data_IF_409867380840
#
_entry.id   IF_409867380840
#
_cell.length_a   1.000
_cell.length_b   1.000
_cell.length_c   1.000
_cell.angle_alpha   90.00
_cell.angle_beta   90.00
_cell.angle_gamma   90.00
#
_symmetry.space_group_name_H-M   'P 1'
#
loop_
_entity.id
_entity.type
_entity.pdbx_description
1 polymer ?
#
# COMPACT_ATOMS: atom_id res chain seq x y z
N UNK A 1 -25.39 -1.59 6.67
CA UNK A 1 -26.24 -1.63 5.56
C UNK A 1 -27.23 -2.71 5.87
N UNK A 2 -28.26 -2.24 5.15
CA UNK A 2 -29.47 -3.34 4.98
C UNK A 2 -29.84 -3.33 3.77
N UNK A 3 -31.13 -4.05 2.95
CA UNK A 3 -31.53 -4.36 1.77
C UNK A 3 -33.09 -4.29 2.00
N UNK A 4 -33.93 -3.30 1.06
CA UNK A 4 -34.90 -3.39 0.50
C UNK A 4 -35.05 -3.07 -1.00
N UNK A 5 -36.40 -3.64 -1.71
CA UNK A 5 -36.87 -3.80 -2.35
C UNK A 5 -35.54 -4.07 -3.32
N UNK A 6 -35.14 -4.83 -3.54
CA UNK A 6 -33.53 -5.61 -3.94
C UNK A 6 -32.28 -4.30 -4.25
N UNK A 7 -32.61 -3.30 -3.36
CA UNK A 7 -31.18 -2.24 -3.42
C UNK A 7 -30.65 -2.50 -1.83
N UNK A 8 -29.25 -2.21 -1.95
CA UNK A 8 -28.55 -2.11 -0.92
C UNK A 8 -28.92 -0.64 0.00
N UNK A 9 -28.82 -0.57 1.10
CA UNK A 9 -28.57 0.97 1.84
C UNK A 9 -27.52 0.81 3.00
N UNK A 10 -26.67 1.72 2.82
CA UNK A 10 -25.77 2.02 3.34
C UNK A 10 -25.31 3.20 4.31
N UNK A 11 -25.22 3.06 5.53
CA UNK A 11 -24.97 4.34 6.07
C UNK A 11 -23.60 4.37 6.68
N UNK A 12 -22.58 5.79 6.45
CA UNK A 12 -21.40 5.77 6.10
C UNK A 12 -20.56 7.23 6.80
N UNK A 13 -20.00 6.51 7.13
CA UNK A 13 -19.43 7.89 8.90
C UNK A 13 -18.45 8.19 8.42
N UNK A 14 -17.79 9.79 7.99
CA UNK A 14 -16.87 10.19 8.11
C UNK A 14 -15.98 10.39 9.34
N UNK A 15 -15.12 9.78 8.98
CA UNK A 15 -14.40 9.51 10.42
C UNK A 15 -13.96 10.43 10.76
N UNK A 16 -13.28 11.70 10.18
CA UNK A 16 -12.75 12.82 10.74
C UNK A 16 -14.01 13.95 11.45
N UNK A 17 -15.03 14.32 10.77
CA UNK A 17 -15.92 14.68 11.14
C UNK A 17 -17.11 13.91 11.82
N UNK A 18 -17.01 13.01 11.67
CA UNK A 18 -18.03 11.80 12.79
C UNK A 18 -19.50 12.03 11.85
N UNK A 19 -19.89 12.95 10.77
CA UNK A 19 -21.04 12.61 9.85
C UNK A 19 -21.47 11.68 9.30
N UNK A 20 -22.50 11.22 9.26
CA UNK A 20 -23.07 10.38 8.75
C UNK A 20 -23.90 10.53 7.14
N UNK A 21 -23.90 9.87 6.36
CA UNK A 21 -24.23 10.17 4.97
C UNK A 21 -24.97 8.07 4.51
N UNK A 22 -25.93 8.71 4.01
CA UNK A 22 -26.77 7.27 3.48
C UNK A 22 -26.27 6.96 1.86
N UNK A 23 -26.32 6.02 1.45
CA UNK A 23 -26.13 5.82 -0.11
C UNK A 23 -26.53 4.58 -0.40
N UNK A 24 -27.33 4.39 -1.48
CA UNK A 24 -28.10 3.05 -2.22
C UNK A 24 -27.33 2.91 -3.43
N UNK A 25 -27.35 1.61 -3.51
CA UNK A 25 -26.42 0.61 -4.46
C UNK A 25 -27.28 -0.19 -4.96
N UNK A 26 -27.53 -0.76 -5.96
CA UNK A 26 -28.08 -2.06 -6.89
C UNK A 26 -27.14 -3.29 -6.36
N UNK A 27 -25.75 -3.38 -6.16
CA UNK A 27 -24.64 -4.27 -5.21
C UNK A 27 -23.99 -3.62 -4.53
N UNK A 28 -23.66 -4.95 -3.49
CA UNK A 28 -22.33 -4.11 -2.83
C UNK A 28 -20.94 -4.67 -3.20
N UNK A 29 -20.23 -4.14 -2.88
CA UNK A 29 -18.68 -4.70 -3.57
C UNK A 29 -17.95 -4.97 -2.00
N UNK A 30 -17.60 -6.30 -1.53
CA UNK A 30 -17.09 -6.31 -0.19
C UNK A 30 -15.31 -6.50 -0.47
N UNK A 31 -14.80 -5.59 -0.76
CA UNK A 31 -13.39 -5.54 -1.13
C UNK A 31 -12.20 -5.05 0.60
N UNK A 32 -12.94 -5.54 1.87
CA UNK A 32 -12.66 -5.21 2.95
C UNK A 32 -11.09 -5.70 3.24
N UNK A 33 -10.41 -6.61 2.53
CA UNK A 33 -9.01 -7.51 2.99
C UNK A 33 -9.56 -7.88 4.30
N UNK A 34 -8.42 -7.48 5.29
CA UNK A 34 -8.55 -8.62 7.05
C UNK A 34 -9.89 -8.20 7.34
N UNK A 35 -10.95 -7.22 7.13
CA UNK A 35 -12.51 -7.18 7.53
C UNK A 35 -13.13 -7.63 6.56
N UNK A 36 -13.10 -8.27 5.78
CA UNK A 36 -14.00 -8.97 4.66
C UNK A 36 -15.53 -9.72 5.42
N UNK A 37 -14.70 -10.73 6.39
CA UNK A 37 -15.44 -11.63 7.23
C UNK A 37 -16.25 -10.78 8.73
N UNK A 38 -15.85 -9.69 9.26
CA UNK A 38 -16.60 -8.82 9.90
C UNK A 38 -17.80 -7.94 9.05
N UNK A 39 -16.90 -7.52 8.03
CA UNK A 39 -18.26 -6.68 7.02
C UNK A 39 -19.13 -7.46 6.86
N UNK A 40 -19.35 -9.04 5.88
CA UNK A 40 -20.51 -9.89 6.05
C UNK A 40 -21.65 -10.26 7.04
N UNK A 41 -21.00 -10.63 8.19
CA UNK A 41 -21.58 -11.11 9.39
C UNK A 41 -22.09 -9.60 10.14
N UNK A 42 -20.72 -8.75 10.34
CA UNK A 42 -21.22 -7.37 11.28
C UNK A 42 -22.16 -7.14 10.98
N UNK A 43 -21.76 -6.08 9.35
CA UNK A 43 -22.20 -4.96 8.43
C UNK A 43 -23.01 -5.64 7.59
N UNK A 44 -23.09 -6.29 6.50
CA UNK A 44 -23.97 -6.93 5.49
C UNK A 44 -25.21 -7.95 6.50
N UNK A 45 -24.57 -8.28 7.37
CA UNK A 45 -25.65 -9.79 8.60
C UNK A 45 -25.79 -11.01 7.44
N UNK A 46 -24.85 -11.52 6.58
CA UNK A 46 -25.54 -12.13 6.14
C UNK A 46 -24.44 -13.20 6.76
N UNK A 47 -24.70 -14.55 6.82
CA UNK A 47 -24.77 -16.14 6.87
C UNK A 47 -23.55 -16.29 6.04
N UNK A 48 -22.76 -16.57 5.75
CA UNK A 48 -22.00 -17.21 4.62
C UNK A 48 -20.74 -18.44 5.29
N UNK A 49 -20.60 -19.03 5.06
CA UNK A 49 -19.48 -20.24 5.57
C UNK A 49 -18.12 -19.86 5.38
N UNK A 50 -17.78 -18.67 4.54
CA UNK A 50 -16.95 -18.08 3.89
C UNK A 50 -15.92 -16.96 5.15
N UNK A 51 -14.67 -17.49 4.92
CA UNK A 51 -13.92 -17.17 6.06
C UNK A 51 -12.49 -16.46 5.99
N UNK A 52 -11.69 -15.23 5.97
CA UNK A 52 -10.63 -15.28 6.39
C UNK A 52 -9.22 -15.67 7.08
N UNK A 53 -8.46 -16.76 6.86
CA UNK A 53 -7.26 -16.57 8.31
C UNK A 53 -6.24 -15.41 7.86
N UNK A 54 -6.36 -14.63 8.77
CA UNK A 54 -5.21 -13.44 8.90
C UNK A 54 -3.80 -14.27 9.40
N UNK A 55 -2.40 -13.49 8.26
CA UNK A 55 -1.48 -14.04 8.59
C UNK A 55 -0.62 -12.92 8.66
N UNK A 56 -0.16 -12.33 10.02
CA UNK A 56 1.47 -11.34 9.68
C UNK A 56 2.30 -11.92 9.48
N UNK A 57 2.84 -11.06 8.41
CA UNK A 57 4.11 -10.84 8.02
C UNK A 57 5.28 -10.22 8.28
N UNK A 58 6.33 -9.69 9.23
CA UNK A 58 6.87 -8.80 9.39
C UNK A 58 8.56 -8.64 8.68
N UNK A 59 9.01 -7.38 8.79
CA UNK A 59 10.31 -7.02 8.17
C UNK A 59 11.23 -6.44 8.86
N UNK A 60 12.18 -6.17 8.84
CA UNK A 60 13.57 -5.63 8.89
C UNK A 60 14.25 -4.74 8.15
N UNK A 61 14.60 -3.65 7.88
CA UNK A 61 15.19 -2.78 7.01
C UNK A 61 16.38 -2.52 7.98
N UNK A 62 17.71 -2.69 7.47
CA UNK A 62 19.10 -2.88 8.03
C UNK A 62 19.78 -1.95 7.28
N UNK A 63 21.04 -1.00 7.54
CA UNK A 63 21.74 -0.46 6.76
C UNK A 63 22.17 -1.29 5.73
N UNK A 64 22.66 -0.95 4.35
CA UNK A 64 23.32 -1.20 3.51
C UNK A 64 24.02 -2.64 3.79
N UNK A 65 24.14 -3.78 3.70
CA UNK A 65 24.52 -4.97 3.37
C UNK A 65 25.90 -5.64 2.44
N UNK A 66 25.15 -5.70 1.09
CA UNK A 66 26.04 -5.26 -0.15
C UNK A 66 25.88 -4.30 -1.02
N UNK A 67 27.15 -4.18 -2.13
CA UNK A 67 27.04 -3.31 -2.59
C UNK A 67 26.11 -3.30 -4.44
N UNK A 68 25.86 -4.70 -4.67
CA UNK A 68 24.83 -4.45 -5.97
C UNK A 68 23.43 -4.37 -5.83
N UNK A 69 22.98 -4.30 -6.95
CA UNK A 69 21.48 -4.26 -7.52
C UNK A 69 20.79 -5.35 -7.30
N UNK A 70 21.09 -6.57 -7.09
CA UNK A 70 20.20 -7.75 -7.03
C UNK A 70 19.69 -8.33 -5.51
N UNK A 71 18.56 -8.91 -5.43
CA UNK A 71 18.10 -9.41 -4.79
C UNK A 71 18.76 -10.96 -4.49
N UNK A 72 18.79 -10.99 -2.79
CA UNK A 72 19.08 -12.59 -2.74
C UNK A 72 17.43 -13.25 -2.01
N UNK A 73 17.62 -15.03 -2.65
CA UNK A 73 16.91 -15.36 -2.39
C UNK A 73 16.97 -16.52 -1.28
N UNK A 74 17.06 -16.32 -0.40
CA UNK A 74 17.74 -17.99 0.63
C UNK A 74 16.41 -18.40 1.17
N UNK A 75 16.77 -20.29 0.91
CA UNK A 75 15.99 -21.48 1.43
C UNK A 75 16.35 -21.62 2.89
N UNK A 76 15.36 -21.53 4.01
CA UNK A 76 16.30 -22.39 5.48
C UNK A 76 15.55 -23.61 4.90
N UNK A 77 16.32 -24.24 6.05
CA UNK A 77 16.30 -25.46 6.46
C UNK A 77 14.59 -26.15 6.90
N UNK A 78 13.92 -24.94 7.14
CA UNK A 78 12.60 -25.31 8.34
C UNK A 78 11.43 -24.67 6.64
N UNK A 79 12.14 -25.05 5.05
CA UNK A 79 11.15 -24.62 4.15
C UNK A 79 10.90 -23.67 4.02
N UNK A 80 11.15 -22.31 4.77
CA UNK A 80 10.92 -20.96 4.59
C UNK A 80 11.70 -20.00 3.64
N UNK A 81 11.23 -19.20 3.09
CA UNK A 81 12.20 -18.50 2.28
C UNK A 81 12.01 -16.81 2.83
N UNK A 82 13.16 -16.14 2.75
CA UNK A 82 13.32 -14.98 3.24
C UNK A 82 14.33 -14.36 1.65
N UNK A 83 13.79 -12.96 1.66
CA UNK A 83 14.58 -12.35 1.01
C UNK A 83 15.57 -11.23 1.69
N UNK A 84 16.52 -11.15 1.02
CA UNK A 84 17.17 -9.93 1.37
C UNK A 84 17.62 -8.99 0.27
N UNK A 85 16.85 -7.37 -0.03
CA UNK A 85 16.42 -6.40 -1.14
C UNK A 85 17.15 -5.65 -1.03
N UNK A 86 17.95 -4.95 -1.68
CA UNK A 86 18.55 -3.18 -2.15
C UNK A 86 17.00 -2.75 -1.48
N UNK A 87 17.39 -1.66 -0.64
CA UNK A 87 15.98 -1.14 -0.57
C UNK A 87 16.37 0.39 -0.29
N UNK A 88 15.62 1.64 -0.86
CA UNK A 88 15.70 3.05 -0.78
C UNK A 88 17.30 3.26 -0.83
N UNK A 89 17.99 2.51 -1.86
CA UNK A 89 19.16 3.58 -2.43
C UNK A 89 20.52 2.55 -1.06
N UNK A 90 20.70 3.75 0.18
CA UNK A 90 20.87 2.97 0.86
C UNK A 90 21.41 1.74 2.46
N UNK A 91 20.02 1.63 1.91
CA UNK A 91 19.70 0.23 2.83
C UNK A 91 19.60 -1.41 2.28
N UNK A 92 18.71 -2.38 3.06
CA UNK A 92 18.60 -3.69 2.79
C UNK A 92 17.21 -4.08 3.53
N UNK A 93 16.53 -4.63 3.19
CA UNK A 93 14.99 -4.91 3.31
C UNK A 93 15.15 -6.56 3.46
N UNK A 94 15.00 -7.43 4.86
CA UNK A 94 14.83 -8.40 4.64
C UNK A 94 13.45 -9.15 5.81
N UNK A 95 12.90 -10.46 4.92
CA UNK A 95 12.09 -10.81 5.18
C UNK A 95 11.43 -11.54 4.10
N UNK A 96 10.42 -12.40 4.58
CA UNK A 96 9.16 -12.38 5.34
C UNK A 96 8.91 -13.18 6.48
N UNK A 97 8.40 -13.29 7.60
CA UNK A 97 7.82 -13.74 8.87
C UNK A 97 6.32 -14.63 8.31
N UNK A 98 5.78 -15.40 8.42
CA UNK A 98 4.46 -16.11 8.56
C UNK A 98 3.93 -16.41 10.25
N UNK A 99 2.86 -15.19 10.89
CA UNK A 99 2.75 -15.83 12.17
C UNK A 99 1.13 -15.78 12.07
N UNK A 100 -0.06 -15.93 12.98
CA UNK A 100 -1.15 -16.00 13.01
C UNK A 100 -1.20 -14.40 13.72
N UNK A 101 -2.20 -13.80 12.83
CA UNK A 101 -3.42 -12.54 13.53
C UNK A 101 -4.53 -12.62 13.85
N UNK A 102 -5.21 -13.15 14.78
CA UNK A 102 -6.32 -13.49 14.65
C UNK A 102 -7.33 -12.01 14.92
N UNK A 103 -6.72 -11.18 15.68
CA UNK A 103 -7.75 -9.77 15.33
C UNK A 103 -7.25 -8.89 14.26
N UNK A 104 -7.81 -8.54 13.42
CA UNK A 104 -8.10 -7.45 12.28
C UNK A 104 -7.99 -5.81 12.72
N UNK A 105 -8.13 -5.54 14.27
CA UNK A 105 -8.14 -4.46 14.73
C UNK A 105 -7.21 -4.27 15.54
N UNK A 106 -5.67 -4.98 16.18
CA UNK A 106 -4.75 -5.07 16.80
C UNK A 106 -3.80 -4.29 15.64
N UNK A 107 -3.42 -3.52 15.81
CA UNK A 107 -2.05 -3.02 15.19
C UNK A 107 -1.12 -3.78 14.81
N UNK A 108 -0.36 -4.77 13.69
CA UNK A 108 0.23 -5.47 13.41
C UNK A 108 2.02 -4.76 13.87
N UNK A 109 2.47 -5.53 14.28
CA UNK A 109 4.05 -5.22 14.83
C UNK A 109 5.17 -6.06 14.28
N UNK A 110 6.30 -6.10 14.16
CA UNK A 110 7.25 -6.67 14.07
C UNK A 110 7.52 -7.20 15.38
N UNK A 111 7.34 -8.23 15.88
CA UNK A 111 7.51 -9.11 17.28
C UNK A 111 9.35 -9.16 17.51
N UNK A 112 9.81 -9.18 19.10
CA UNK A 112 11.26 -9.49 19.32
C UNK A 112 11.63 -10.41 18.54
N UNK A 113 10.98 -11.68 18.62
CA UNK A 113 10.91 -13.46 17.96
C UNK A 113 10.98 -13.27 16.63
N UNK A 114 9.98 -12.38 16.25
CA UNK A 114 10.17 -12.80 14.69
C UNK A 114 11.35 -11.68 14.19
N UNK A 115 11.80 -10.58 15.16
CA UNK A 115 12.95 -10.17 14.71
C UNK A 115 14.36 -10.95 14.65
N UNK A 116 14.61 -11.29 15.58
CA UNK A 116 15.31 -12.36 16.09
C UNK A 116 15.31 -13.34 15.06
N UNK A 117 14.50 -14.34 14.78
CA UNK A 117 14.70 -15.03 13.44
C UNK A 117 14.73 -14.62 12.44
N UNK A 118 14.60 -13.76 12.04
CA UNK A 118 15.10 -12.49 10.47
C UNK A 118 16.47 -12.68 10.68
N UNK A 119 16.71 -12.09 11.56
CA UNK A 119 18.52 -11.79 12.22
C UNK A 119 19.07 -13.04 11.74
N UNK A 120 19.13 -14.27 12.82
CA UNK A 120 19.66 -15.32 12.90
C UNK A 120 19.96 -15.37 11.36
N UNK A 121 18.26 -16.11 10.81
CA UNK A 121 18.50 -16.49 8.88
C UNK A 121 19.42 -15.85 8.66
N UNK A 122 19.15 -14.73 8.21
CA UNK A 122 20.13 -13.66 7.48
C UNK A 122 21.76 -13.80 7.74
N UNK A 123 22.30 -13.97 8.96
CA UNK A 123 23.50 -13.97 9.18
C UNK A 123 23.96 -15.87 8.92
N UNK A 124 23.34 -16.69 9.06
CA UNK A 124 23.71 -17.65 7.93
C UNK A 124 24.35 -17.46 6.50
N UNK A 125 23.95 -16.56 6.31
CA UNK A 125 24.33 -16.30 4.86
C UNK A 125 25.24 -15.63 3.80
N UNK A 126 25.50 -14.37 5.17
CA UNK A 126 26.41 -13.34 4.91
C UNK A 126 27.45 -13.60 5.69
N UNK A 127 28.53 -12.69 5.38
CA UNK A 127 30.12 -13.10 5.70
C UNK A 127 29.74 -12.88 7.33
N UNK A 128 29.41 -11.82 7.61
CA UNK A 128 29.45 -10.77 8.52
C UNK A 128 27.74 -11.16 9.21
N UNK A 129 27.63 -11.53 10.61
CA UNK A 129 26.16 -11.45 10.90
C UNK A 129 25.77 -10.18 11.10
N UNK A 130 24.30 -10.34 10.79
CA UNK A 130 23.53 -9.41 10.62
C UNK A 130 23.07 -8.93 12.26
N UNK A 131 23.13 -7.69 13.11
CA UNK A 131 22.82 -7.29 14.41
C UNK A 131 21.82 -6.99 14.50
N UNK A 132 20.81 -6.43 15.67
CA UNK A 132 19.72 -5.61 16.12
C UNK A 132 20.70 -4.02 15.81
N UNK A 133 21.85 -3.82 15.89
CA UNK A 133 22.31 -2.72 15.58
C UNK A 133 21.99 -2.44 14.40
N UNK A 134 22.41 -3.20 13.38
CA UNK A 134 22.43 -2.81 11.68
C UNK A 134 20.57 -2.49 11.56
N UNK A 135 19.55 -2.36 12.88
CA UNK A 135 18.31 -2.37 12.18
C UNK A 135 17.91 -1.07 12.62
N UNK A 136 17.99 -0.55 11.42
CA UNK A 136 17.21 1.49 10.88
C UNK A 136 15.30 1.22 11.24
N UNK A 137 14.96 0.21 10.69
CA UNK A 137 13.21 0.12 10.94
C UNK A 137 12.57 -1.23 10.97
N UNK A 138 11.54 -1.50 11.40
CA UNK A 138 10.29 -2.67 11.11
C UNK A 138 9.17 -2.31 10.52
N UNK A 139 8.56 -2.97 9.96
CA UNK A 139 7.16 -3.12 9.52
C UNK A 139 6.64 -4.11 9.58
N UNK A 140 5.44 -4.36 9.78
CA UNK A 140 4.31 -5.81 9.68
C UNK A 140 3.33 -5.65 9.14
N UNK A 141 3.04 -6.47 8.31
CA UNK A 141 1.26 -6.38 7.22
C UNK A 141 0.53 -7.69 7.58
N UNK A 142 -0.67 -7.75 7.33
CA UNK A 142 -1.77 -8.96 7.63
C UNK A 142 -2.14 -9.20 6.46
N UNK A 143 -2.06 -9.83 6.12
CA UNK A 143 -2.25 -11.21 5.00
C UNK A 143 -4.12 -11.22 4.99
N UNK A 144 -4.59 -11.15 4.61
CA UNK A 144 -5.90 -11.43 4.38
C UNK A 144 -6.21 -12.78 3.40
N UNK A 145 -5.95 -14.43 3.98
CA UNK A 145 -5.82 -15.53 3.21
C UNK A 145 -7.24 -15.94 3.22
N UNK A 146 -7.64 -16.62 2.01
CA UNK A 146 -9.44 -17.51 2.01
C UNK A 146 -8.56 -18.37 2.99
N UNK A 147 -9.44 -18.45 3.76
CA UNK A 147 -9.93 -19.89 4.83
C UNK A 147 -10.54 -21.25 3.87
N UNK A 148 -9.71 -21.46 3.32
CA UNK A 148 -9.87 -23.22 3.05
C UNK A 148 -9.52 -24.29 3.87
N UNK A 149 -9.86 -23.94 5.08
CA UNK A 149 -9.47 -25.11 5.85
C UNK A 149 -8.04 -25.88 5.65
N UNK A 150 -6.67 -25.20 5.34
CA UNK A 150 -5.22 -25.21 5.66
C UNK A 150 -4.96 -25.58 6.96
N UNK A 151 -4.15 -26.92 7.15
CA UNK A 151 -3.76 -26.80 8.61
C UNK A 151 -2.60 -26.01 9.09
N UNK A 152 -2.05 -25.15 8.29
CA UNK A 152 -0.99 -24.29 8.26
C UNK A 152 -1.21 -22.74 7.61
N UNK A 153 -0.80 -21.58 8.06
CA UNK A 153 -0.41 -20.65 7.40
C UNK A 153 -0.02 -20.54 6.23
N UNK A 154 1.35 -21.39 5.75
CA UNK A 154 2.24 -21.95 5.16
C UNK A 154 1.40 -22.48 3.71
N UNK A 155 0.43 -23.51 3.92
CA UNK A 155 -0.58 -24.25 3.14
C UNK A 155 -1.41 -23.50 2.53
N UNK A 156 -2.08 -22.56 2.77
CA UNK A 156 -3.20 -21.40 2.81
C UNK A 156 -3.36 -21.15 1.56
N UNK A 157 -4.16 -21.20 0.67
CA UNK A 157 -4.07 -20.72 -0.90
C UNK A 157 -4.24 -18.92 -0.75
N UNK A 158 -3.26 -18.66 -1.77
CA UNK A 158 -2.59 -17.12 -1.73
C UNK A 158 -3.15 -16.69 -3.04
N UNK A 159 -4.45 -17.36 -3.47
CA UNK A 159 -5.11 -16.72 -4.71
C UNK A 159 -6.12 -16.10 -4.63
N UNK A 160 -6.68 -15.09 -5.01
CA UNK A 160 -8.24 -14.24 -4.60
C UNK A 160 -9.18 -15.66 -4.85
N UNK A 161 -10.73 -15.79 -3.89
CA UNK A 161 -11.58 -16.17 -4.52
C UNK A 161 -12.64 -14.92 -4.27
N UNK A 162 -13.45 -15.36 -5.38
CA UNK A 162 -14.40 -14.28 -5.41
C UNK A 162 -15.67 -14.65 -5.30
N UNK A 163 -16.42 -14.18 -4.49
CA UNK A 163 -17.97 -14.84 -3.91
C UNK A 163 -19.15 -14.30 -4.35
N UNK A 164 -20.54 -14.43 -5.09
CA UNK A 164 -21.50 -13.70 -5.32
C UNK A 164 -22.40 -14.47 -4.38
N UNK A 165 -23.10 -13.59 -3.29
CA UNK A 165 -24.17 -14.27 -2.41
C UNK A 165 -25.39 -12.87 -3.05
N UNK A 166 -26.44 -13.78 -3.17
CA UNK A 166 -27.80 -13.14 -3.91
C UNK A 166 -28.92 -13.43 -3.42
N UNK A 167 -28.51 -14.38 -2.15
CA UNK A 167 -29.69 -14.90 -1.56
C UNK A 167 -30.40 -14.29 -0.47
N UNK A 168 -30.27 -12.50 -0.18
CA UNK A 168 -31.00 -11.57 0.43
C UNK A 168 -31.68 -10.59 -0.32
N UNK A 169 -31.79 -10.54 -1.38
CA UNK A 169 -32.81 -9.63 -1.91
C UNK A 169 -31.88 -8.48 -2.86
N UNK A 170 -30.61 -8.11 -2.54
CA UNK A 170 -29.82 -7.59 -3.59
C UNK A 170 -28.26 -8.02 -3.22
N UNK A 171 -27.57 -8.29 -4.41
CA UNK A 171 -26.34 -8.74 -4.98
C UNK A 171 -25.06 -8.56 -4.19
N UNK A 172 -24.36 -9.02 -3.58
CA UNK A 172 -23.25 -8.69 -2.90
C UNK A 172 -21.99 -9.52 -3.47
N UNK A 173 -20.49 -8.80 -3.99
CA UNK A 173 -19.40 -9.38 -4.19
C UNK A 173 -18.35 -9.39 -2.90
N UNK A 174 -17.97 -10.70 -2.55
CA UNK A 174 -17.26 -10.70 -1.67
C UNK A 174 -15.93 -11.14 -2.15
N UNK A 175 -14.50 -10.19 -1.86
CA UNK A 175 -13.43 -10.86 -2.27
C UNK A 175 -12.75 -10.90 -1.02
N UNK A 176 -11.92 -11.89 -1.15
CA UNK A 176 -10.87 -12.63 -0.35
C UNK A 176 -9.75 -12.65 -0.89
N UNK A 177 -8.75 -12.56 0.10
CA UNK A 177 -7.51 -13.26 -0.58
C UNK A 177 -6.45 -12.11 -1.98
N UNK A 178 -5.81 -12.58 -2.59
CA UNK A 178 -5.00 -11.85 -3.60
C UNK A 178 -3.88 -11.37 -3.12
N UNK A 179 -3.05 -11.40 -4.52
CA UNK A 179 -1.27 -10.53 -4.08
C UNK A 179 -1.77 -9.38 -4.86
N UNK A 180 -1.12 -8.35 -4.76
CA UNK A 180 -1.15 -6.86 -5.50
C UNK A 180 -0.78 -7.34 -6.39
N UNK A 181 -0.07 -7.94 -6.70
CA UNK A 181 0.83 -8.36 -8.20
C UNK A 181 -0.57 -8.85 -9.34
N UNK A 182 -1.92 -9.19 -8.77
CA UNK A 182 -2.96 -9.72 -9.84
C UNK A 182 -3.62 -8.77 -9.26
N UNK A 183 -3.85 -7.17 -9.08
CA UNK A 183 -4.70 -6.26 -8.62
C UNK A 183 -5.94 -6.48 -9.84
N UNK A 184 -5.09 -6.16 -11.02
CA UNK A 184 -5.45 -6.02 -12.54
C UNK A 184 -6.51 -7.21 -12.87
N UNK A 185 -5.75 -8.02 -12.74
CA UNK A 185 -6.46 -9.71 -13.55
C UNK A 185 -7.77 -9.73 -12.28
N UNK A 186 -7.49 -9.66 -11.26
CA UNK A 186 -8.60 -9.76 -10.00
C UNK A 186 -10.19 -8.49 -9.97
N UNK A 187 -9.26 -7.34 -10.47
CA UNK A 187 -10.77 -6.56 -11.05
C UNK A 187 -11.58 -7.06 -12.53
N UNK A 188 -10.87 -7.18 -13.22
CA UNK A 188 -11.45 -7.77 -14.66
C UNK A 188 -11.95 -9.24 -14.38
N UNK A 189 -11.60 -10.38 -13.50
CA UNK A 189 -12.34 -11.25 -13.01
C UNK A 189 -13.68 -11.21 -11.57
N UNK A 190 -13.36 -10.03 -11.11
CA UNK A 190 -14.47 -9.36 -10.56
C UNK A 190 -15.91 -8.93 -11.36
N UNK A 191 -15.65 -8.06 -12.35
CA UNK A 191 -16.46 -7.69 -13.33
C UNK A 191 -16.97 -8.40 -14.02
N UNK A 192 -16.38 -9.38 -14.47
CA UNK A 192 -16.81 -10.62 -15.49
C UNK A 192 -18.24 -11.16 -14.48
N UNK A 193 -17.26 -11.36 -13.13
CA UNK A 193 -18.61 -12.41 -12.12
C UNK A 193 -20.03 -11.96 -12.01
N UNK A 194 -19.83 -10.54 -11.97
CA UNK A 194 -21.02 -9.39 -11.69
C UNK A 194 -21.41 -8.66 -12.64
N UNK A 195 -21.23 -9.35 -13.74
CA UNK A 195 -21.72 -8.42 -15.19
C UNK A 195 -23.21 -8.91 -15.15
N UNK A 196 -24.04 -9.99 -15.09
CA UNK A 196 -25.04 -10.25 -14.87
C UNK A 196 -26.19 -9.55 -13.90
N UNK A 197 -25.63 -8.63 -12.79
CA UNK A 197 -26.26 -7.57 -12.40
C UNK A 197 -25.79 -6.22 -12.44
N UNK A 198 -25.32 -5.76 -13.58
CA UNK A 198 -24.78 -4.60 -14.14
C UNK A 198 -25.40 -3.88 -14.87
N UNK A 199 -25.43 -2.90 -15.45
CA UNK A 199 -26.19 -2.21 -17.00
C UNK A 199 -24.57 -2.98 -17.84
N UNK A 200 -25.14 -2.87 -18.77
CA UNK A 200 -23.61 -3.25 -19.83
C UNK A 200 -22.94 -2.55 -19.55
N UNK A 201 -21.68 -3.06 -19.74
CA UNK A 201 -20.36 -2.68 -19.79
C UNK A 201 -19.34 -2.74 -20.84
N UNK A 202 -18.46 -2.03 -21.20
CA UNK A 202 -17.08 -1.94 -22.03
C UNK A 202 -16.78 -3.25 -22.09
N UNK A 203 -16.15 -3.44 -23.00
CA UNK A 203 -15.01 -5.35 -22.88
C UNK A 203 -13.99 -4.57 -22.04
N UNK A 204 -12.77 -6.19 -21.56
CA UNK A 204 -11.53 -5.46 -20.90
C UNK A 204 -10.45 -4.48 -21.27
N UNK A 205 -10.10 -3.50 -21.11
CA UNK A 205 -9.26 -2.98 -21.57
C UNK A 205 -8.05 -2.28 -20.91
N UNK A 206 -7.79 -2.56 -19.48
CA UNK A 206 -6.94 -2.39 -18.35
C UNK A 206 -6.03 -2.83 -18.52
N UNK A 207 -5.41 -3.78 -19.68
CA UNK A 207 -4.06 -4.45 -19.68
C UNK A 207 -3.32 -3.77 -20.19
N UNK A 208 -3.50 -2.27 -21.09
CA UNK A 208 -2.85 -1.79 -21.87
C UNK A 208 -2.94 -0.10 -21.55
N UNK A 209 -3.88 -0.30 -20.50
CA UNK A 209 -4.00 1.69 -20.06
C UNK A 209 -2.73 1.37 -18.98
N UNK A 210 -2.42 2.69 -19.29
CA UNK A 210 -0.84 2.82 -18.49
C UNK A 210 -1.85 3.52 -16.55
N UNK A 211 -0.82 3.03 -15.69
CA UNK A 211 -1.42 3.92 -14.42
C UNK A 211 -1.03 5.08 -14.57
N UNK A 212 -1.33 5.94 -13.28
CA UNK A 212 -1.10 7.48 -13.29
C UNK A 212 0.70 7.56 -13.16
N UNK A 213 1.24 8.21 -14.02
CA UNK A 213 3.17 8.41 -14.02
C UNK A 213 3.34 7.14 -14.71
N UNK A 214 3.03 6.08 -15.40
CA UNK A 214 3.17 4.71 -15.74
C UNK A 214 3.50 5.27 -17.39
N UNK A 215 3.00 6.21 -17.81
CA UNK A 215 2.64 5.88 -19.65
C UNK A 215 4.05 6.83 -20.06
N UNK A 216 5.40 5.40 -20.01
CA UNK A 216 6.52 5.48 -20.20
C UNK A 216 6.80 4.44 -20.96
N UNK A 217 7.90 4.22 -21.76
CA UNK A 217 8.52 2.83 -22.11
C UNK A 217 9.04 2.08 -21.06
N UNK A 218 8.67 0.87 -20.67
CA UNK A 218 9.53 0.26 -19.46
C UNK A 218 10.88 0.16 -19.80
N UNK A 219 11.61 0.25 -20.67
CA UNK A 219 13.09 0.58 -20.41
C UNK A 219 13.41 2.40 -20.31
N UNK A 220 12.70 2.89 -20.57
CA UNK A 220 12.34 5.30 -20.34
C UNK A 220 12.57 5.35 -19.46
N UNK A 221 13.02 4.49 -18.03
CA UNK A 221 13.38 5.06 -16.94
C UNK A 221 14.36 6.47 -16.43
N UNK A 222 15.73 5.37 -17.12
CA UNK A 222 16.86 6.85 -17.69
C UNK A 222 16.60 7.91 -18.56
N UNK A 223 15.84 7.77 -19.43
CA UNK A 223 15.70 8.96 -20.58
C UNK A 223 14.65 9.86 -19.50
N UNK A 224 13.60 9.24 -18.45
CA UNK A 224 13.01 10.17 -17.80
C UNK A 224 13.33 10.90 -17.10
N UNK A 225 14.67 9.99 -16.31
CA UNK A 225 15.19 11.28 -15.15
C UNK A 225 16.03 11.86 -16.09
N UNK A 226 16.67 12.09 -17.38
CA UNK A 226 17.75 12.84 -18.00
C UNK A 226 16.55 14.13 -18.55
N UNK A 227 15.40 13.74 -18.94
CA UNK A 227 14.65 14.57 -19.33
C UNK A 227 14.05 15.80 -18.42
N UNK A 228 13.85 15.28 -17.12
CA UNK A 228 13.72 16.21 -15.52
C UNK A 228 14.74 16.57 -15.27
N UNK A 229 15.95 16.04 -14.93
CA UNK A 229 16.91 17.11 -15.28
C UNK A 229 17.27 18.23 -16.19
N UNK A 230 16.97 17.74 -17.05
CA UNK A 230 17.24 18.61 -18.71
C UNK A 230 16.33 20.11 -18.28
N UNK A 231 15.22 19.44 -17.22
CA UNK A 231 14.23 20.57 -17.23
C UNK A 231 14.50 21.85 -15.97
N UNK A 232 14.95 21.01 -14.87
CA UNK A 232 14.54 21.65 -13.39
C UNK A 232 16.70 21.17 -13.08
N UNK A 233 17.58 22.15 -13.43
CA UNK A 233 18.89 22.42 -13.16
C UNK A 233 18.93 22.01 -11.44
N UNK A 234 17.84 22.35 -11.22
CA UNK A 234 18.25 22.00 -9.59
C UNK A 234 18.04 20.99 -8.76
N UNK A 235 17.40 19.69 -10.12
CA UNK A 235 17.46 17.94 -9.19
C UNK A 235 19.34 17.69 -9.61
N UNK A 236 19.48 17.46 -7.82
CA UNK A 236 20.55 16.17 -8.61
C UNK A 236 20.47 15.18 -9.17
N UNK A 237 21.06 14.03 -9.45
CA UNK A 237 20.84 12.61 -10.20
C UNK A 237 19.58 11.85 -9.08
N UNK A 238 20.43 11.69 -7.61
CA UNK A 238 19.61 11.18 -6.52
C UNK A 238 17.62 11.56 -6.29
N UNK A 239 18.10 12.84 -6.36
CA UNK A 239 16.61 13.62 -6.35
C UNK A 239 15.82 13.28 -7.36
N UNK A 240 15.85 13.55 -8.79
CA UNK A 240 15.55 13.05 -9.87
C UNK A 240 15.09 11.64 -9.90
N UNK A 241 15.91 10.57 -9.86
CA UNK A 241 15.47 9.64 -9.68
C UNK A 241 14.06 8.81 -8.62
N UNK A 242 14.76 9.94 -7.56
CA UNK A 242 13.50 9.58 -6.46
C UNK A 242 12.32 10.01 -7.05
N UNK A 243 12.38 11.04 -7.46
CA UNK A 243 10.85 11.52 -8.10
C UNK A 243 10.25 10.65 -9.43
N UNK A 244 10.97 10.34 -10.30
CA UNK A 244 10.80 9.46 -11.13
C UNK A 244 10.09 8.16 -11.01
N UNK A 245 11.09 7.59 -9.82
CA UNK A 245 10.38 6.73 -9.04
C UNK A 245 8.95 6.49 -8.85
N UNK A 246 9.06 7.45 -8.15
CA UNK A 246 7.91 7.49 -7.37
C UNK A 246 6.62 8.01 -7.89
N UNK A 247 6.96 8.95 -8.68
CA UNK A 247 5.73 9.73 -9.61
C UNK A 247 5.82 9.73 -11.23
N UNK A 248 7.06 9.07 -11.73
CA UNK A 248 6.85 8.70 -13.11
C UNK A 248 6.58 9.97 -14.19
N UNK A 249 5.79 9.88 -15.12
CA UNK A 249 5.47 11.17 -15.90
C UNK A 249 5.02 12.44 -14.86
N UNK A 250 4.25 11.58 -13.73
CA UNK A 250 3.42 13.08 -13.21
C UNK A 250 4.39 14.00 -12.32
N UNK A 251 5.97 13.41 -12.22
CA UNK A 251 7.14 14.26 -11.61
C UNK A 251 7.28 15.54 -11.83
N UNK A 252 7.18 16.02 -13.57
CA UNK A 252 7.11 16.96 -13.65
C UNK A 252 5.63 18.00 -13.93
N UNK A 253 4.99 16.92 -13.72
CA UNK A 253 3.45 17.89 -13.58
C UNK A 253 2.99 18.47 -12.23
N UNK A 254 3.81 17.71 -11.22
CA UNK A 254 4.18 18.07 -9.70
C UNK A 254 4.91 19.22 -9.43
N UNK A 255 5.97 19.20 -10.22
CA UNK A 255 7.03 20.37 -10.04
C UNK A 255 6.71 21.93 -10.94
N UNK A 256 5.55 21.50 -11.94
CA UNK A 256 5.67 22.28 -12.45
C UNK A 256 6.36 23.90 -13.19
N UNK A 257 6.17 24.70 -12.89
CA UNK A 257 6.89 26.06 -13.76
C UNK A 257 8.28 26.37 -12.47
N UNK A 258 8.38 25.88 -11.76
CA UNK A 258 9.48 25.67 -10.80
C UNK A 258 11.05 26.02 -11.53
N UNK A 259 11.79 27.11 -10.87
CA UNK A 259 13.22 27.35 -11.61
C UNK A 259 14.41 27.11 -10.64
N UNK A 260 14.04 26.99 -9.33
CA UNK A 260 14.92 27.34 -8.57
C UNK A 260 14.25 25.82 -7.39
N UNK A 261 14.58 25.79 -6.20
CA UNK A 261 14.50 24.42 -4.88
C UNK A 261 13.72 25.53 -4.38
N UNK A 262 13.47 26.72 -3.92
CA UNK A 262 13.23 27.81 -3.28
C UNK A 262 11.67 28.19 -4.36
N UNK A 263 11.09 27.87 -5.10
CA UNK A 263 9.98 27.47 -5.77
C UNK A 263 9.54 26.27 -5.31
N UNK A 264 9.80 25.13 -4.77
CA UNK A 264 8.96 24.10 -4.70
C UNK A 264 8.32 24.56 -2.58
N UNK A 265 8.72 25.79 -2.31
CA UNK A 265 8.50 25.90 -1.00
C UNK A 265 9.38 25.30 0.26
N UNK A 266 8.34 25.22 1.42
CA UNK A 266 9.55 24.52 2.42
C UNK A 266 10.18 23.21 2.14
N UNK A 267 11.30 23.40 2.50
CA UNK A 267 12.06 21.94 3.07
C UNK A 267 12.01 21.27 4.01
N UNK A 268 11.42 20.03 3.79
CA UNK A 268 11.70 19.24 4.79
C UNK A 268 12.68 18.38 5.39
N UNK A 269 13.84 18.34 4.64
CA UNK A 269 14.97 17.74 4.49
C UNK A 269 14.56 16.50 3.57
N UNK A 270 15.90 15.69 3.39
CA UNK A 270 15.76 14.54 2.65
C UNK A 270 15.44 14.71 1.28
N UNK A 271 15.38 15.60 0.35
CA UNK A 271 14.64 16.23 -0.89
C UNK A 271 13.41 16.19 -1.03
N UNK A 272 12.39 15.92 0.59
CA UNK A 272 10.58 16.14 0.38
C UNK A 272 10.73 17.86 0.33
N UNK A 273 9.57 18.26 -0.30
CA UNK A 273 9.33 20.01 -0.41
C UNK A 273 8.10 20.13 -0.02
N UNK A 274 7.95 21.02 0.40
CA UNK A 274 5.98 21.58 0.31
C UNK A 274 5.40 21.17 -0.91
N UNK A 275 6.29 21.30 -1.91
CA UNK A 275 4.99 20.85 -3.42
C UNK A 275 5.22 19.58 -3.33
N UNK A 276 5.67 18.29 -3.16
CA UNK A 276 5.91 17.05 -2.98
C UNK A 276 4.77 16.85 -1.82
N UNK A 277 4.76 16.92 -0.75
CA UNK A 277 3.65 17.04 0.34
C UNK A 277 2.45 17.53 0.14
N UNK A 278 2.24 19.01 -1.11
CA UNK A 278 0.71 19.19 -1.05
C UNK A 278 0.52 18.07 -2.72
N UNK A 279 1.41 17.52 -3.32
CA UNK A 279 0.91 16.92 -4.43
C UNK A 279 0.49 15.21 -3.20
N UNK A 280 0.67 14.78 -2.53
CA UNK A 280 0.49 13.99 -1.94
C UNK A 280 -0.76 13.54 -1.25
N UNK A 281 -0.58 15.11 -0.22
CA UNK A 281 -1.87 15.20 0.07
C UNK A 281 -3.09 15.40 -0.81
N UNK A 282 -2.84 15.92 -2.02
CA UNK A 282 -4.13 16.19 -3.06
C UNK A 282 -4.23 14.78 -3.75
N UNK A 283 -3.48 13.99 -4.41
CA UNK A 283 -3.52 12.82 -5.24
C UNK A 283 -3.64 11.83 -4.73
N UNK A 284 -2.76 11.56 -3.64
CA UNK A 284 -2.22 10.41 -2.71
C UNK A 284 -2.73 9.86 -1.32
N UNK A 285 -3.59 10.98 -0.86
CA UNK A 285 -4.39 11.14 0.09
C UNK A 285 -3.64 10.98 1.48
N UNK A 286 -2.56 11.44 1.40
CA UNK A 286 -2.07 11.84 2.48
C UNK A 286 -2.51 12.85 3.51
N UNK A 287 -2.63 11.88 4.73
CA UNK A 287 -3.14 12.97 6.09
C UNK A 287 -2.18 13.45 7.10
N UNK A 288 -1.37 12.72 7.52
CA UNK A 288 -0.39 12.79 8.17
C UNK A 288 1.00 12.69 7.77
N UNK A 289 1.74 13.48 9.06
CA UNK A 289 3.50 12.89 8.73
C UNK A 289 3.69 11.95 8.43
N UNK A 290 3.26 10.67 8.98
CA UNK A 290 3.71 9.04 8.77
C UNK A 290 3.14 8.30 8.01
N UNK A 291 1.69 9.39 7.18
CA UNK A 291 2.00 9.08 5.70
C UNK A 291 2.75 9.06 4.86
N UNK A 292 3.25 10.32 4.65
CA UNK A 292 3.69 10.80 3.63
C UNK A 292 5.40 9.94 4.27
N UNK A 293 6.02 10.51 5.30
CA UNK A 293 7.35 9.14 5.59
C UNK A 293 7.49 7.94 5.49
N UNK A 294 6.76 7.54 5.69
CA UNK A 294 6.72 5.62 5.84
C UNK A 294 5.61 4.79 4.83
N UNK A 295 4.81 5.49 4.48
CA UNK A 295 3.64 5.02 3.08
C UNK A 295 3.70 5.52 2.27
N UNK A 296 4.07 6.67 1.62
CA UNK A 296 4.03 7.27 0.33
C UNK A 296 5.99 7.28 -0.32
N UNK A 297 6.42 8.06 0.78
CA UNK A 297 7.97 8.22 0.50
C UNK A 297 8.76 7.33 1.36
N UNK A 298 8.90 6.56 1.91
CA UNK A 298 9.92 5.92 2.95
C UNK A 298 11.17 6.75 3.43
N UNK A 299 11.14 7.95 3.14
CA UNK A 299 11.86 9.35 3.51
C UNK A 299 12.29 9.71 5.30
N UNK A 300 11.22 8.82 5.88
CA UNK A 300 11.48 8.26 7.62
C UNK A 300 12.51 7.70 7.37
N UNK A 301 13.15 6.84 6.96
CA UNK A 301 14.57 6.28 7.06
C UNK A 301 15.85 7.32 7.01
N UNK A 302 15.25 8.90 6.54
CA UNK A 302 16.74 9.83 6.10
C UNK A 302 16.17 11.53 7.02
N UNK A 303 15.22 11.83 7.49
CA UNK A 303 14.50 12.61 8.56
C UNK A 303 14.93 12.59 9.43
N UNK A 304 14.87 13.55 10.27
CA UNK A 304 14.86 13.61 12.05
C UNK A 304 13.56 13.93 12.36
N UNK A 305 13.59 13.86 13.77
CA UNK A 305 12.68 14.23 14.62
C UNK A 305 12.10 15.42 14.81
N UNK A 306 12.84 16.38 14.37
CA UNK A 306 12.33 17.91 14.01
C UNK A 306 11.88 18.11 13.07
N UNK A 307 12.02 17.37 11.45
CA UNK A 307 11.94 17.54 10.22
C UNK A 307 10.48 16.94 10.20
N UNK A 308 10.05 15.90 10.91
CA UNK A 308 9.11 15.44 10.87
C UNK A 308 8.04 15.61 11.75
N UNK A 309 8.61 16.72 12.72
CA UNK A 309 7.62 17.50 13.59
C UNK A 309 7.53 18.59 12.67
N UNK A 310 7.85 19.25 12.25
CA UNK A 310 7.68 20.36 11.04
C UNK A 310 6.69 20.22 9.81
N UNK A 311 6.94 18.92 9.20
CA UNK A 311 5.85 18.26 8.42
C UNK A 311 4.44 18.20 9.06
N UNK A 312 4.36 17.87 9.95
CA UNK A 312 2.90 17.09 11.12
C UNK A 312 2.61 18.56 11.67
N UNK A 313 3.39 19.74 11.47
CA UNK A 313 2.45 21.05 11.77
C UNK A 313 1.98 21.64 10.46
N UNK A 314 3.29 21.67 9.34
CA UNK A 314 2.60 22.04 7.86
C UNK A 314 1.60 20.99 7.45
N UNK A 315 1.42 19.98 7.30
CA UNK A 315 0.61 19.16 7.17
C UNK A 315 -0.67 19.61 7.97
N UNK A 316 -0.83 20.00 9.19
CA UNK A 316 -2.61 20.71 10.07
C UNK A 316 -2.80 21.80 9.62
N UNK A 317 -1.78 22.62 9.23
CA UNK A 317 -2.74 24.12 8.97
C UNK A 317 -2.75 23.87 7.36
N UNK A 318 -2.01 23.35 6.60
CA UNK A 318 -2.55 22.98 5.09
C UNK A 318 -3.68 22.51 5.01
N UNK A 319 -4.07 21.40 5.73
CA UNK A 319 -5.45 21.17 5.79
C UNK A 319 -6.61 21.79 6.60
N UNK A 320 -6.88 23.05 7.20
CA UNK A 320 -7.42 23.88 7.73
C UNK A 320 -7.72 24.96 6.39
N UNK A 321 -6.65 25.08 5.66
CA UNK A 321 -6.63 26.25 4.33
C UNK A 321 -7.56 25.52 3.58
N UNK A 322 -7.41 24.49 3.11
CA UNK A 322 -8.24 24.02 2.10
C UNK A 322 -9.95 24.19 2.52
N UNK A 323 -10.44 24.59 1.14
CA UNK A 323 -12.00 24.82 1.36
C UNK A 323 -12.41 23.33 1.64
N UNK A 324 -13.02 22.82 2.88
CA UNK A 324 -14.21 21.58 2.03
C UNK A 324 -15.11 21.27 0.85
N UNK A 325 -14.32 20.87 0.22
CA UNK A 325 -14.86 20.40 -0.87
C UNK A 325 -16.23 19.73 -0.81
N UNK A 326 -17.48 20.38 -0.81
CA UNK A 326 -19.00 19.63 -0.49
C UNK A 326 -18.70 18.06 -0.96
N UNK A 327 -19.35 17.02 -0.32
CA UNK A 327 -19.16 15.81 -0.43
C UNK A 327 -20.28 16.08 -1.72
N UNK A 328 -19.97 15.70 -2.86
CA UNK A 328 -21.02 15.31 -3.97
C UNK A 328 -21.13 14.22 -3.86
#
# INVERSE_FOLDING_TARGET
>A
AGVSEGVWTATLRDTETGAEHTRSARMLVNAGGPWVADIIHGRMRRNTGENVRLVRGSHIVTRRLFDHDKCYFFQGQDGRIIFAIPYETDFTLIGTTDSDHPDPTEKPVCTPEERDYLLAFASEYFKTPVTADDIVWTYSGVRPLYDDGAKSATAATRDYVLSVDDGGGAPALNVFGGKITTYRKLAEDALDKIAAHLPETGGKWTARAPLPGGDFPVDGVEALISSLRGTYDFLDDRWARRLVRAYGTEAAEMLGDAKTKDDLGEDFGATLTECEVRWLMAREYARTAEDVLWRRTKLGLRVDADQAAALGVFMTKARQERPRAAAE
#
